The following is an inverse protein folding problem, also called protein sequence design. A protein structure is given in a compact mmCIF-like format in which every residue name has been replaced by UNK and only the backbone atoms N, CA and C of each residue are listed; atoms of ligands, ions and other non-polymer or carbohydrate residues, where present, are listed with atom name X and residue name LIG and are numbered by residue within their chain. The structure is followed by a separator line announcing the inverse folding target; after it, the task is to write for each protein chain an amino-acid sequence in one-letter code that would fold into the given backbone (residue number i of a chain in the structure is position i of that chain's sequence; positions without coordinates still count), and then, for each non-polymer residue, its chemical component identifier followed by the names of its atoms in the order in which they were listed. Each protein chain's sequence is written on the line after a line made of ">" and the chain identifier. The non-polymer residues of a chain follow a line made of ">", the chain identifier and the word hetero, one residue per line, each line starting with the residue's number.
data_IF_141009405975
#
_entry.id   IF_141009405975
#
_cell.length_a   1.000
_cell.length_b   1.000
_cell.length_c   1.000
_cell.angle_alpha   90.00
_cell.angle_beta   90.00
_cell.angle_gamma   90.00
#
_symmetry.space_group_name_H-M   'P 1'
#
loop_
_entity.id
_entity.type
_entity.pdbx_description
1 polymer ?
#
# COMPACT_ATOMS: atom_id res chain seq x y z
N UNK A 1 -3.94 1.60 7.52
CA UNK A 1 -4.28 1.22 5.86
C UNK A 1 -5.36 0.91 5.48
N UNK A 2 -6.51 1.77 6.18
CA UNK A 2 -7.74 1.39 5.71
C UNK A 2 -8.11 1.64 4.79
N UNK A 3 -8.09 3.06 4.27
CA UNK A 3 -8.57 3.76 3.11
C UNK A 3 -8.60 3.28 1.67
N UNK A 4 -6.67 3.03 1.89
CA UNK A 4 -5.74 2.26 0.10
C UNK A 4 -6.20 0.86 0.54
N UNK A 5 -6.56 0.05 1.33
CA UNK A 5 -7.27 -1.37 1.20
C UNK A 5 -8.79 -1.51 0.73
N UNK A 6 -9.81 -0.46 1.44
CA UNK A 6 -10.80 -0.43 0.52
C UNK A 6 -10.90 -0.12 -1.04
N UNK A 7 -9.92 0.83 -0.96
CA UNK A 7 -9.82 1.52 -2.75
C UNK A 7 -9.80 0.28 -3.15
N UNK A 8 -8.48 -0.52 -2.87
CA UNK A 8 -8.39 -1.53 -3.87
C UNK A 8 -9.05 -2.60 -3.97
N UNK A 9 -9.80 -2.98 -2.82
CA UNK A 9 -10.89 -4.06 -3.67
C UNK A 9 -12.12 -3.73 -3.98
N UNK A 10 -12.30 -2.49 -3.90
CA UNK A 10 -13.78 -2.13 -4.34
C UNK A 10 -12.93 -2.07 -6.29
N UNK A 11 -11.97 -1.44 -6.35
CA UNK A 11 -10.85 -1.36 -8.14
C UNK A 11 -11.01 -2.78 -8.62
N UNK A 12 -10.66 -3.90 -7.04
CA UNK A 12 -10.63 -5.19 -7.72
C UNK A 12 -11.67 -6.39 -7.92
N UNK A 13 -13.01 -5.80 -7.60
CA UNK A 13 -14.39 -5.77 -7.78
C UNK A 13 -14.82 -5.54 -9.00
N UNK A 14 -14.17 -3.76 -9.31
CA UNK A 14 -15.03 -3.77 -10.48
C UNK A 14 -13.94 -3.99 -11.90
N UNK A 15 -12.67 -4.47 -11.63
CA UNK A 15 -11.80 -5.33 -12.85
C UNK A 15 -12.37 -6.73 -12.46
N UNK A 16 -13.06 -7.12 -12.40
CA UNK A 16 -13.72 -8.02 -12.20
C UNK A 16 -13.46 -9.17 -13.26
N UNK A 17 -13.40 -10.33 -13.57
CA UNK A 17 -13.47 -10.58 -15.51
C UNK A 17 -12.58 -9.88 -16.34
N UNK A 18 -11.55 -8.65 -16.06
CA UNK A 18 -10.08 -8.63 -16.84
C UNK A 18 -9.16 -9.22 -16.41
N UNK A 19 -8.51 -8.38 -17.23
CA UNK A 19 -6.85 -8.93 -16.56
C UNK A 19 -6.03 -7.91 -15.81
N UNK A 20 -6.96 -6.71 -15.31
CA UNK A 20 -6.73 -6.02 -14.45
C UNK A 20 -6.75 -6.35 -12.75
N UNK A 21 -5.40 -5.93 -12.50
CA UNK A 21 -5.86 -6.15 -10.89
C UNK A 21 -5.04 -4.84 -10.01
N UNK A 22 -5.49 -4.93 -8.83
CA UNK A 22 -5.59 -3.63 -7.67
C UNK A 22 -5.14 -4.30 -6.31
N UNK A 23 -3.71 -3.33 -5.75
CA UNK A 23 -3.61 -4.50 -4.54
C UNK A 23 -3.25 -3.10 -3.57
N UNK A 24 -3.47 -3.20 -2.01
CA UNK A 24 -2.85 -2.40 -1.39
C UNK A 24 -1.48 -2.97 -0.91
N UNK A 25 -0.42 -2.24 -1.05
CA UNK A 25 0.57 -2.10 -0.57
C UNK A 25 1.58 -1.53 0.66
N UNK A 26 2.04 -2.16 2.01
CA UNK A 26 2.56 -1.68 2.91
C UNK A 26 4.40 -1.58 2.58
N UNK A 27 5.44 -0.66 2.39
CA UNK A 27 6.40 -1.06 1.87
C UNK A 27 7.62 -0.94 3.31
N UNK A 28 6.73 -1.22 4.33
CA UNK A 28 7.69 -0.92 5.35
C UNK A 28 8.66 0.38 5.96
N UNK A 29 8.95 0.90 6.89
CA UNK A 29 9.61 1.66 7.13
C UNK A 29 11.28 1.34 6.44
N UNK A 30 11.38 2.45 5.77
CA UNK A 30 12.52 2.40 4.65
C UNK A 30 13.57 3.82 5.28
N UNK A 31 14.64 3.30 5.26
CA UNK A 31 15.64 4.08 5.37
C UNK A 31 15.78 5.32 4.22
N UNK A 32 14.74 6.19 4.43
CA UNK A 32 14.82 6.90 2.83
C UNK A 32 15.54 8.76 3.70
N UNK A 33 16.12 9.35 2.61
CA UNK A 33 16.43 10.92 3.07
C UNK A 33 15.32 11.94 3.75
N UNK A 34 14.18 10.94 4.36
CA UNK A 34 12.91 12.04 4.92
C UNK A 34 13.59 12.55 6.16
N UNK A 35 14.50 12.55 6.73
CA UNK A 35 15.63 12.80 7.93
C UNK A 35 16.18 13.91 7.61
N UNK A 36 16.29 14.69 6.16
CA UNK A 36 16.63 15.83 5.96
C UNK A 36 15.73 16.99 6.47
N UNK A 37 14.78 16.72 7.11
CA UNK A 37 14.05 17.79 7.93
C UNK A 37 14.01 17.87 9.26
N UNK A 38 14.99 16.57 9.89
CA UNK A 38 14.57 16.50 11.35
C UNK A 38 15.66 17.01 12.08
N UNK A 39 15.32 17.15 13.31
CA UNK A 39 16.77 17.74 14.28
C UNK A 39 17.61 17.04 14.30
N UNK A 40 18.74 17.62 14.24
CA UNK A 40 20.23 16.93 13.87
C UNK A 40 20.90 15.72 14.61
N UNK A 41 19.93 15.75 16.39
CA UNK A 41 20.21 14.77 17.22
C UNK A 41 19.41 13.19 16.56
N UNK A 42 18.69 13.39 16.31
CA UNK A 42 17.20 12.47 15.58
C UNK A 42 17.69 11.97 14.72
N UNK A 43 18.64 12.82 13.22
CA UNK A 43 19.20 12.33 11.99
C UNK A 43 20.32 11.45 12.46
N UNK A 44 21.09 11.76 13.57
CA UNK A 44 22.15 11.28 13.81
C UNK A 44 21.69 9.56 14.70
N UNK A 45 20.47 9.33 15.32
CA UNK A 45 20.12 8.20 15.96
C UNK A 45 19.68 7.58 14.52
N UNK A 46 18.92 8.05 14.03
CA UNK A 46 18.35 7.06 12.24
C UNK A 46 19.52 7.09 11.72
N UNK A 47 20.68 7.63 11.52
CA UNK A 47 21.89 7.27 10.51
C UNK A 47 22.86 5.96 10.92
N UNK A 48 22.95 6.01 12.72
CA UNK A 48 23.72 5.11 13.27
C UNK A 48 22.55 3.56 13.45
N UNK A 49 21.76 3.94 13.92
CA UNK A 49 20.52 2.79 14.29
C UNK A 49 19.68 2.41 13.47
N UNK A 50 19.44 3.31 12.44
CA UNK A 50 18.49 2.96 11.02
C UNK A 50 18.85 2.01 10.34
N UNK A 51 20.54 1.44 10.28
CA UNK A 51 20.63 0.35 9.14
C UNK A 51 20.39 -0.66 9.66
N UNK A 52 20.13 -1.22 11.33
CA UNK A 52 19.26 -2.02 11.70
C UNK A 52 18.17 -2.51 11.97
N UNK A 53 17.36 -1.79 12.05
CA UNK A 53 15.99 -1.76 12.17
C UNK A 53 15.18 -1.33 10.88
N UNK A 54 15.54 -0.11 9.74
CA UNK A 54 14.74 0.15 8.56
C UNK A 54 15.38 -0.53 7.40
N UNK A 55 14.01 -0.71 6.89
CA UNK A 55 14.94 -1.94 5.39
C UNK A 55 15.31 -0.90 3.97
N UNK A 56 16.28 -1.71 3.85
CA UNK A 56 17.16 -0.58 2.20
C UNK A 56 15.54 -0.60 1.40
N UNK A 57 16.16 -0.02 0.41
CA UNK A 57 15.03 0.95 -0.66
C UNK A 57 14.66 -0.19 -1.54
N UNK A 58 15.82 -1.34 -1.59
CA UNK A 58 15.20 -2.59 -2.69
C UNK A 58 14.48 -3.48 -1.60
N UNK A 59 14.55 -3.40 -0.51
CA UNK A 59 13.29 -4.24 0.08
C UNK A 59 12.02 -3.63 0.54
N UNK A 60 12.19 -2.48 0.95
CA UNK A 60 11.13 -1.43 0.50
C UNK A 60 10.28 -1.66 -0.36
N UNK A 61 10.72 -2.03 -1.62
CA UNK A 61 10.35 -1.76 -3.38
C UNK A 61 10.39 -3.25 -3.54
N UNK A 62 10.49 -4.37 -2.74
CA UNK A 62 10.31 -5.99 -3.12
C UNK A 62 8.97 -5.93 -3.43
N UNK A 63 8.03 -5.21 -2.37
CA UNK A 63 6.55 -6.05 -2.33
C UNK A 63 5.86 -5.45 -3.50
N UNK A 64 6.22 -3.99 -3.87
CA UNK A 64 5.60 -3.49 -5.54
C UNK A 64 6.12 -4.15 -6.36
N UNK A 65 7.29 -4.55 -6.30
CA UNK A 65 7.62 -5.72 -7.28
C UNK A 65 7.19 -6.79 -7.44
N UNK A 66 6.75 -7.62 -6.10
CA UNK A 66 6.13 -8.57 -6.44
C UNK A 66 4.78 -8.66 -7.04
N UNK A 67 3.88 -7.88 -6.57
CA UNK A 67 2.38 -7.21 -6.85
C UNK A 67 2.56 -6.98 -8.23
N UNK A 68 3.75 -6.40 -8.84
CA UNK A 68 3.08 -6.03 -10.40
C UNK A 68 3.88 -6.62 -11.43
N UNK A 69 4.64 -7.92 -10.43
CA UNK A 69 5.68 -9.04 -12.42
C UNK A 69 5.34 -10.22 -11.52
N UNK A 70 4.74 -10.85 -10.27
CA UNK A 70 4.42 -11.85 -10.18
C UNK A 70 3.33 -12.48 -10.39
N UNK A 71 3.41 -13.58 -11.21
CA UNK A 71 2.32 -14.19 -11.65
C UNK A 71 1.35 -14.83 -10.47
N UNK A 72 2.02 -15.32 -9.06
CA UNK A 72 1.14 -15.79 -8.18
C UNK A 72 0.12 -14.55 -7.29
N UNK A 73 0.98 -13.09 -7.93
CA UNK A 73 -0.21 -11.97 -7.21
C UNK A 73 -1.52 -12.05 -7.51
N UNK A 74 -1.81 -12.41 -9.43
CA UNK A 74 -2.74 -12.82 -9.85
C UNK A 74 -3.87 -13.03 -9.30
N UNK A 75 -3.71 -14.67 -8.43
CA UNK A 75 -4.98 -15.22 -7.94
C UNK A 75 -5.12 -13.85 -6.15
N UNK A 76 -4.82 -13.13 -6.26
CA UNK A 76 -4.60 -12.57 -4.33
C UNK A 76 -5.36 -10.96 -4.76
N UNK A 77 -5.72 -10.68 -6.08
CA UNK A 77 -6.51 -9.30 -6.36
C UNK A 77 -7.00 -8.62 -4.89
N UNK A 78 -7.16 -7.85 -4.86
CA UNK A 78 -7.55 -6.95 -4.15
C UNK A 78 -6.85 -7.42 -2.48
N UNK A 79 -6.15 -7.94 -2.32
CA UNK A 79 -5.36 -8.06 -0.94
C UNK A 79 -4.76 -7.05 -1.02
N UNK A 80 -4.04 -6.79 0.59
CA UNK A 80 -2.95 -6.07 1.34
C UNK A 80 -2.15 -6.76 1.53
N UNK A 81 -1.01 -5.80 0.63
CA UNK A 81 0.63 -6.86 0.85
C UNK A 81 1.64 -5.90 1.91
N UNK A 82 1.81 -7.14 2.35
CA UNK A 82 3.20 -6.08 3.24
C UNK A 82 4.37 -7.69 3.27
N UNK A 83 5.75 -6.73 3.12
CA UNK A 83 6.88 -7.83 3.05
C UNK A 83 6.69 -9.22 2.12
N UNK A 84 6.22 -9.10 1.19
CA UNK A 84 6.04 -9.28 -0.55
C UNK A 84 4.80 -10.55 0.25
N UNK A 85 4.18 -10.83 1.05
CA UNK A 85 3.11 -11.35 1.89
C UNK A 85 1.78 -10.57 1.57
N UNK A 86 0.73 -11.69 1.66
CA UNK A 86 -0.44 -11.28 1.88
C UNK A 86 -0.93 -10.79 3.35
N UNK A 87 -1.05 -10.06 3.98
CA UNK A 87 -1.36 -9.28 5.40
C UNK A 87 -2.72 -9.02 6.03
N UNK A 88 -2.69 -9.12 7.10
CA UNK A 88 -3.87 -8.36 7.75
C UNK A 88 -3.87 -7.27 8.11
N UNK A 89 -5.15 -6.77 6.93
CA UNK A 89 -5.48 -5.43 7.51
C UNK A 89 -6.64 -4.89 8.34
N UNK A 90 -6.93 -3.40 8.24
CA UNK A 90 -7.91 -3.39 9.56
C UNK A 90 -9.00 -4.15 9.29
N UNK A 91 -9.76 -4.86 10.07
CA UNK A 91 -11.31 -5.09 10.34
C UNK A 91 -12.03 -4.56 9.34
N UNK A 92 -12.65 -3.65 9.24
CA UNK A 92 -13.33 -2.67 8.19
C UNK A 92 -12.81 -2.71 7.07
N UNK A 93 -11.61 -2.85 6.79
CA UNK A 93 -11.50 -2.93 5.30
C UNK A 93 -11.49 -4.23 4.23
N UNK A 94 -12.46 -5.16 5.34
CA UNK A 94 -13.08 -5.98 4.81
C UNK A 94 -14.65 -5.82 4.49
N UNK A 95 -15.24 -4.49 4.70
CA UNK A 95 -16.73 -4.37 4.33
C UNK A 95 -16.34 -3.71 2.81
N UNK A 96 -17.73 -4.09 2.15
CA UNK A 96 -17.40 -4.02 0.93
C UNK A 96 -18.62 -2.52 0.85
N UNK A 97 -19.41 -3.09 1.45
CA UNK A 97 -20.34 -1.13 1.07
C UNK A 97 -19.64 -0.14 2.06
N UNK A 98 -18.18 -0.36 2.73
CA UNK A 98 -18.01 0.75 3.18
C UNK A 98 -16.77 1.16 1.78
N UNK A 99 -16.60 0.02 1.48
CA UNK A 99 -15.61 0.22 -0.11
C UNK A 99 -16.31 0.80 -1.31
N UNK A 100 -17.18 0.28 -1.01
CA UNK A 100 -18.17 1.40 -2.40
C UNK A 100 -18.21 2.53 -2.03
N UNK A 101 -18.83 2.75 -1.01
CA UNK A 101 -19.34 4.36 -0.47
C UNK A 101 -18.01 5.46 -0.59
N UNK A 102 -16.75 4.54 -0.11
CA UNK A 102 -15.19 5.28 -0.12
C UNK A 102 -15.46 5.65 -2.16
N UNK A 103 -15.54 4.59 -2.66
CA UNK A 103 -15.37 4.94 -4.37
C UNK A 103 -16.38 6.07 -4.85
N UNK A 104 -17.68 6.15 -4.39
CA UNK A 104 -18.76 6.58 -4.65
C UNK A 104 -18.31 8.40 -4.15
N UNK A 105 -17.74 8.64 -3.18
CA UNK A 105 -17.62 9.68 -2.78
C UNK A 105 -16.04 10.40 -3.24
N UNK A 106 -15.17 9.14 -4.19
CA UNK A 106 -13.50 9.78 -4.07
C UNK A 106 -14.00 10.36 -5.93
N UNK A 107 -15.10 9.14 -6.13
CA UNK A 107 -15.39 9.40 -7.73
C UNK A 107 -16.73 10.92 -7.87
N UNK A 108 -17.09 11.02 -7.26
CA UNK A 108 -17.72 12.53 -7.48
C UNK A 108 -16.58 13.53 -7.07
N UNK A 109 -16.08 13.47 -6.18
CA UNK A 109 -14.89 14.83 -5.83
C UNK A 109 -14.02 14.49 -7.28
N UNK A 110 -13.51 13.99 -7.63
CA UNK A 110 -12.53 13.75 -9.12
C UNK A 110 -13.37 14.21 -9.71
N UNK A 111 -15.17 14.04 -10.51
CA UNK A 111 -15.75 14.33 -11.29
C UNK A 111 -15.86 16.19 -11.11
N UNK A 112 -15.55 16.80 -9.92
CA UNK A 112 -15.58 18.29 -9.87
C UNK A 112 -14.21 18.92 -10.02
N UNK A 113 -13.39 17.84 -10.15
CA UNK A 113 -11.94 18.90 -10.61
C UNK A 113 -11.17 18.64 -11.70
N UNK A 114 -12.56 17.88 -12.56
CA UNK A 114 -11.33 17.49 -14.05
C UNK A 114 -12.84 17.50 -14.88
#
# INVERSE_FOLDING_TARGET
>A
MLFRSLFAKELARRFSGTQKTAYAVHPGVISTNLGRHMNPVIGTIFNVAGPLFLKSIPEGAATECFCAANPKAISLNGNYFADSNVASCHVEANDPALAAKLWDFSDKIASRLG
#
